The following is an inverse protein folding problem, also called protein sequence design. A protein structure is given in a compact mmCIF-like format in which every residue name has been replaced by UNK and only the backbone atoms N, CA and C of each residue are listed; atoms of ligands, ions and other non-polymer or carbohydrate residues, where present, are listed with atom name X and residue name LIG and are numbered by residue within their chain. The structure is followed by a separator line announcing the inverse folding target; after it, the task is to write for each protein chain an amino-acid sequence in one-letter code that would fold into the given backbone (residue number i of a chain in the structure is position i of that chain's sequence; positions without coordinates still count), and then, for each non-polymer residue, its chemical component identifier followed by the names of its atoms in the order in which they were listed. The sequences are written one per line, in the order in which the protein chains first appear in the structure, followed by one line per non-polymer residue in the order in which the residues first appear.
data_IF_436874572591
#
_entry.id   IF_436874572591
#
_cell.length_a   1.000
_cell.length_b   1.000
_cell.length_c   1.000
_cell.angle_alpha   90.00
_cell.angle_beta   90.00
_cell.angle_gamma   90.00
#
_symmetry.space_group_name_H-M   'P 1'
#
loop_
_entity.id
_entity.type
_entity.pdbx_description
1 polymer ?
#
# COMPACT_ATOMS: atom_id res chain seq x y z
N UNK A 1 -10.24 20.51 -1.93
CA UNK A 1 -9.66 19.53 -2.04
C UNK A 1 -9.21 19.01 -0.71
N UNK A 2 -9.64 17.67 -0.29
CA UNK A 2 -9.20 17.20 1.08
C UNK A 2 -8.50 16.62 1.29
N UNK A 3 -7.68 16.81 2.73
CA UNK A 3 -5.94 16.04 2.43
C UNK A 3 -6.10 15.64 3.38
N UNK A 4 -5.52 14.17 3.91
CA UNK A 4 -5.75 12.96 4.72
C UNK A 4 -4.28 12.57 4.77
N UNK A 5 -3.51 12.79 5.90
CA UNK A 5 -1.96 12.33 5.89
C UNK A 5 -1.25 12.26 4.96
N UNK A 6 -1.41 14.24 4.77
CA UNK A 6 -0.36 14.43 3.97
C UNK A 6 -0.84 14.42 2.33
N UNK A 7 -1.82 13.36 2.03
CA UNK A 7 -1.97 12.87 0.56
C UNK A 7 -3.77 13.84 -0.02
N UNK A 8 -3.47 14.12 -1.07
CA UNK A 8 -4.43 14.86 -1.51
C UNK A 8 -5.52 13.68 -2.03
N UNK A 9 -6.63 13.69 -1.49
CA UNK A 9 -7.59 12.72 -1.63
C UNK A 9 -8.22 13.08 -3.14
N UNK A 10 -8.81 12.62 -4.51
CA UNK A 10 -9.40 12.61 -5.25
C UNK A 10 -11.13 13.11 -4.93
N UNK A 11 -11.47 14.10 -5.18
CA UNK A 11 -12.75 15.08 -4.32
C UNK A 11 -14.20 13.88 -5.49
N UNK A 12 -13.53 13.55 -6.47
CA UNK A 12 -15.11 13.05 -7.57
C UNK A 12 -15.34 11.40 -7.03
N UNK A 13 -14.05 10.94 -6.21
CA UNK A 13 -14.84 9.64 -6.05
C UNK A 13 -15.12 9.18 -4.59
N UNK A 14 -16.20 8.28 -4.50
CA UNK A 14 -16.44 7.67 -3.57
C UNK A 14 -15.99 7.57 -1.83
N UNK A 15 -15.86 7.83 -1.06
CA UNK A 15 -15.29 8.13 0.45
C UNK A 15 -14.43 6.72 0.13
N UNK A 16 -14.95 5.23 0.14
CA UNK A 16 -14.12 3.70 0.28
C UNK A 16 -12.95 3.84 -0.86
N UNK A 17 -13.53 4.72 -2.35
CA UNK A 17 -12.16 4.56 -3.45
C UNK A 17 -11.43 5.64 -3.08
N UNK A 18 -11.68 7.00 -3.05
CA UNK A 18 -11.04 8.16 -2.07
C UNK A 18 -9.92 7.69 -1.44
N UNK A 19 -10.18 7.11 -0.05
CA UNK A 19 -9.04 6.48 1.11
C UNK A 19 -8.19 5.71 0.32
N UNK A 20 -8.22 4.98 -0.48
CA UNK A 20 -7.45 4.15 -0.86
C UNK A 20 -6.08 4.88 -1.76
N UNK A 21 -6.49 5.73 -2.13
CA UNK A 21 -5.14 7.00 -2.23
C UNK A 21 -4.04 6.86 -1.65
N UNK A 22 -4.28 6.61 -0.06
CA UNK A 22 -2.98 6.83 0.77
C UNK A 22 -2.77 4.78 0.86
N UNK A 23 -1.44 5.30 0.74
CA UNK A 23 -0.76 4.03 1.19
C UNK A 23 -1.41 3.41 2.21
N UNK A 24 -0.86 1.85 2.17
CA UNK A 24 -1.28 1.21 3.79
C UNK A 24 -3.00 1.48 3.79
N UNK A 25 -4.17 1.24 2.99
CA UNK A 25 -5.31 1.29 2.88
C UNK A 25 -5.73 0.90 1.65
N UNK A 26 -6.64 -0.09 1.62
CA UNK A 26 -7.19 -0.80 0.68
C UNK A 26 -8.02 -0.98 0.52
N UNK A 27 -9.26 -1.09 -0.20
CA UNK A 27 -10.85 -1.09 0.12
C UNK A 27 -11.56 -1.68 0.95
N UNK A 28 -10.69 -2.50 1.29
CA UNK A 28 -11.73 -3.25 2.68
C UNK A 28 -11.24 -2.66 4.05
N UNK A 29 -9.95 -1.79 3.98
CA UNK A 29 -9.66 -1.06 5.44
C UNK A 29 -10.59 0.43 4.94
N UNK A 30 -10.84 0.66 4.04
CA UNK A 30 -11.29 2.13 3.69
C UNK A 30 -12.93 1.67 3.91
N UNK A 31 -13.68 0.77 3.64
CA UNK A 31 -14.80 0.36 4.60
C UNK A 31 -15.07 0.28 5.89
N UNK A 32 -13.82 -0.11 6.57
CA UNK A 32 -13.97 -0.39 7.54
C UNK A 32 -13.52 0.78 8.53
N UNK A 33 -12.83 1.99 7.68
CA UNK A 33 -12.67 3.31 8.05
C UNK A 33 -13.94 4.27 7.79
N UNK A 34 -15.08 3.60 7.33
CA UNK A 34 -16.15 4.67 6.90
C UNK A 34 -17.17 3.96 8.04
N UNK A 35 -16.88 2.72 8.63
CA UNK A 35 -17.97 2.34 9.21
C UNK A 35 -17.92 2.58 10.82
N UNK A 36 -16.46 2.74 10.80
CA UNK A 36 -15.74 2.96 12.21
C UNK A 36 -16.18 4.79 12.61
N UNK A 37 -15.72 5.58 11.20
CA UNK A 37 -16.23 7.28 11.36
C UNK A 37 -18.03 7.11 11.54
N UNK A 38 -18.46 6.33 10.86
CA UNK A 38 -20.07 6.65 10.66
C UNK A 38 -20.34 7.01 9.28
N UNK A 39 -19.26 7.50 8.60
CA UNK A 39 -19.23 7.91 7.33
C UNK A 39 -19.90 7.09 6.18
N UNK A 40 -21.13 7.19 5.16
CA UNK A 40 -21.33 6.43 3.83
C UNK A 40 -20.55 6.08 3.22
N UNK A 41 -20.18 4.77 2.83
CA UNK A 41 -18.60 4.55 2.06
C UNK A 41 -19.47 5.08 0.49
N UNK A 42 -20.78 5.21 -0.21
CA UNK A 42 -21.11 5.38 -1.52
C UNK A 42 -20.98 7.03 -1.30
N UNK A 43 -20.79 8.19 -0.02
CA UNK A 43 -21.21 8.83 -0.66
C UNK A 43 -19.47 9.99 -0.99
N UNK A 44 -19.56 10.76 -1.93
CA UNK A 44 -18.23 11.52 -2.62
C UNK A 44 -17.66 12.14 -1.57
N UNK A 45 -16.55 12.21 -1.66
CA UNK A 45 -15.45 13.17 -0.89
C UNK A 45 -15.56 14.48 -0.66
N UNK A 46 -16.09 14.85 -1.68
CA UNK A 46 -16.70 16.15 -2.18
C UNK A 46 -17.53 17.16 -1.16
N UNK A 47 -18.81 15.82 -0.86
CA UNK A 47 -19.96 15.45 -0.21
C UNK A 47 -19.74 15.56 1.64
N UNK A 48 -18.34 15.46 1.62
CA UNK A 48 -18.53 15.23 3.01
C UNK A 48 -17.91 16.18 3.68
N UNK A 49 -18.77 16.60 4.58
CA UNK A 49 -18.46 17.72 5.99
C UNK A 49 -17.12 17.51 6.44
N UNK A 50 -16.28 18.73 7.09
CA UNK A 50 -15.45 18.99 8.06
C UNK A 50 -15.41 17.85 8.78
N UNK A 51 -16.53 17.86 9.89
CA UNK A 51 -16.54 16.82 10.83
C UNK A 51 -16.43 15.75 10.41
N UNK A 52 -17.27 14.90 9.18
CA UNK A 52 -16.98 13.66 8.31
C UNK A 52 -15.48 13.48 8.39
N UNK A 53 -14.44 14.51 7.83
CA UNK A 53 -13.10 14.47 7.82
C UNK A 53 -12.10 13.86 8.46
N UNK A 54 -12.97 14.75 9.71
CA UNK A 54 -11.94 14.38 11.57
C UNK A 54 -12.23 13.46 11.80
N UNK A 55 -13.60 12.88 11.64
CA UNK A 55 -13.73 11.51 12.22
C UNK A 55 -12.81 10.26 11.71
N UNK A 56 -12.52 10.43 10.30
CA UNK A 56 -11.73 9.77 9.09
C UNK A 56 -10.50 10.01 9.58
N UNK A 57 -10.06 11.10 9.64
CA UNK A 57 -8.61 11.61 10.07
C UNK A 57 -8.24 10.46 11.82
N UNK A 58 -9.39 10.61 12.65
CA UNK A 58 -8.89 9.92 13.96
C UNK A 58 -9.11 8.46 13.58
N UNK A 59 -9.54 7.86 12.65
CA UNK A 59 -9.62 6.37 12.42
C UNK A 59 -8.24 6.28 11.77
N UNK A 60 -8.02 6.74 10.80
CA UNK A 60 -6.86 6.93 10.03
C UNK A 60 -5.45 6.95 10.81
N UNK A 61 -5.36 7.93 12.56
CA UNK A 61 -4.37 7.80 13.43
C UNK A 61 -4.08 6.86 13.75
N UNK A 62 -5.21 5.42 13.76
CA UNK A 62 -4.81 4.67 14.35
C UNK A 62 -4.24 3.14 13.55
N UNK A 63 -4.21 3.54 12.81
CA UNK A 63 -3.26 2.92 11.61
C UNK A 63 -1.90 3.23 11.07
N UNK A 64 -1.01 2.27 10.62
CA UNK A 64 0.15 2.41 10.30
C UNK A 64 0.16 2.26 8.71
N UNK A 65 0.34 3.92 8.14
CA UNK A 65 -0.10 4.29 7.14
C UNK A 65 1.20 4.85 6.51
N UNK A 66 1.47 5.18 4.64
CA UNK A 66 2.26 5.50 4.07
C UNK A 66 3.60 5.48 5.00
N UNK A 67 4.71 6.83 5.06
CA UNK A 67 5.83 6.77 5.88
C UNK A 67 6.33 5.68 6.66
N UNK A 68 5.38 5.52 7.77
CA UNK A 68 5.48 4.89 9.06
C UNK A 68 5.61 2.99 8.50
N UNK A 69 4.37 3.05 7.61
CA UNK A 69 4.25 1.44 6.93
C UNK A 69 5.39 1.02 6.21
N UNK A 70 5.90 2.24 5.39
CA UNK A 70 6.76 1.85 4.86
C UNK A 70 8.22 1.48 5.34
N UNK A 71 8.42 2.13 6.32
CA UNK A 71 9.45 1.81 7.33
C UNK A 71 9.41 0.75 7.98
N UNK A 72 8.27 0.25 8.75
CA UNK A 72 7.84 -0.62 8.84
C UNK A 72 8.07 -2.12 8.16
N UNK A 73 7.74 -1.76 6.85
CA UNK A 73 8.01 -3.35 6.07
C UNK A 73 9.41 -3.33 5.72
N UNK A 74 10.26 -2.15 5.43
CA UNK A 74 12.00 -2.11 5.50
C UNK A 74 12.25 -3.18 6.47
N UNK A 75 12.06 -2.29 7.78
CA UNK A 75 12.63 -3.24 8.60
C UNK A 75 12.61 -4.27 8.86
N UNK A 76 11.20 -5.03 8.27
CA UNK A 76 10.77 -6.50 8.54
C UNK A 76 11.91 -7.07 7.41
N UNK A 77 11.74 -6.73 6.51
CA UNK A 77 12.59 -7.28 5.76
C UNK A 77 14.16 -7.29 5.88
N UNK A 78 14.84 -6.42 6.69
CA UNK A 78 16.15 -6.22 6.99
C UNK A 78 16.56 -6.96 8.05
N UNK A 79 15.02 -6.92 8.94
CA UNK A 79 15.32 -8.18 9.90
C UNK A 79 15.70 -9.90 9.50
N UNK A 80 14.72 -10.26 8.38
CA UNK A 80 14.90 -11.16 7.76
C UNK A 80 16.48 -11.63 7.42
N UNK A 81 16.94 -10.54 6.48
CA UNK A 81 18.22 -10.86 5.99
C UNK A 81 19.58 -10.59 7.08
N UNK A 82 19.22 -10.15 8.05
CA UNK A 82 20.04 -10.31 9.38
C UNK A 82 19.75 -11.27 9.77
N UNK A 83 18.72 -12.16 10.15
CA UNK A 83 18.68 -13.73 10.64
C UNK A 83 19.40 -14.87 9.72
N UNK A 84 19.65 -14.61 8.32
CA UNK A 84 20.05 -15.15 7.59
C UNK A 84 19.08 -16.23 7.35
N UNK A 85 17.99 -16.47 7.46
CA UNK A 85 17.07 -16.83 6.83
C UNK A 85 16.70 -17.12 5.38
N UNK A 86 16.10 -18.24 5.21
CA UNK A 86 16.00 -18.14 3.76
C UNK A 86 15.02 -17.14 2.99
N UNK A 87 14.15 -16.48 3.79
CA UNK A 87 13.41 -15.51 3.11
C UNK A 87 14.44 -14.45 2.73
N UNK A 88 14.90 -14.15 3.54
CA UNK A 88 15.75 -13.15 3.94
C UNK A 88 17.02 -13.33 2.68
N UNK A 89 17.52 -14.08 2.27
CA UNK A 89 18.34 -14.45 1.30
C UNK A 89 17.69 -14.31 0.01
N UNK A 90 16.34 -14.83 -0.74
CA UNK A 90 15.75 -14.17 -1.52
C UNK A 90 15.23 -13.06 -1.39
N UNK A 91 15.11 -12.07 -0.66
CA UNK A 91 14.98 -10.73 -0.61
C UNK A 91 16.28 -10.00 -1.23
N UNK A 92 17.44 -10.52 -0.34
CA UNK A 92 18.84 -10.12 -0.57
C UNK A 92 19.11 -10.00 -2.16
N UNK A 93 18.61 -10.84 -3.04
CA UNK A 93 19.05 -11.40 -4.05
C UNK A 93 17.61 -10.94 -5.05
N UNK A 94 17.02 -10.23 -4.90
CA UNK A 94 15.83 -10.05 -5.19
C UNK A 94 15.11 -10.84 -6.27
N UNK A 95 15.13 -11.90 -5.71
CA UNK A 95 13.73 -13.15 -5.98
C UNK A 95 12.98 -13.41 -5.70
N UNK A 96 11.66 -14.41 -6.13
CA UNK A 96 9.98 -14.59 -5.42
C UNK A 96 10.87 -15.00 -4.22
N UNK A 97 9.95 -15.02 -3.07
CA UNK A 97 10.48 -15.06 -1.70
C UNK A 97 9.38 -16.45 -1.70
N UNK A 98 7.99 -16.69 -2.23
CA UNK A 98 7.27 -17.77 -1.69
C UNK A 98 7.05 -18.61 -2.63
N UNK A 99 8.31 -19.61 -2.94
CA UNK A 99 8.13 -20.28 -3.38
C UNK A 99 8.42 -20.53 -5.67
N UNK A 100 8.25 -19.45 -5.74
CA UNK A 100 7.53 -19.32 -6.68
C UNK A 100 9.00 -19.54 -8.18
N UNK A 101 8.44 -19.94 -9.05
CA UNK A 101 8.80 -20.77 -10.13
C UNK A 101 10.11 -19.69 -10.74
N UNK A 102 10.91 -19.85 -10.90
CA UNK A 102 12.11 -18.35 -11.51
C UNK A 102 12.74 -18.88 -12.74
N UNK A 103 12.28 -19.86 -13.40
CA UNK A 103 12.76 -20.43 -15.17
C UNK A 103 12.32 -19.47 -16.18
N UNK A 104 11.48 -19.17 -15.82
CA UNK A 104 10.36 -18.65 -16.84
C UNK A 104 10.40 -16.87 -16.34
N UNK A 105 8.94 -16.81 -15.64
CA UNK A 105 8.35 -15.33 -15.49
C UNK A 105 9.26 -14.67 -14.28
N UNK A 106 8.56 -14.56 -12.95
CA UNK A 106 9.48 -13.42 -12.16
C UNK A 106 9.67 -12.51 -12.37
N UNK A 107 8.75 -11.09 -12.94
CA UNK A 107 9.16 -10.24 -13.33
C UNK A 107 8.84 -9.42 -12.24
N UNK A 108 8.00 -9.71 -11.41
CA UNK A 108 7.38 -8.53 -9.91
C UNK A 108 8.51 -8.41 -9.83
N UNK A 109 9.82 -9.03 -9.10
CA UNK A 109 10.62 -9.48 -8.35
C UNK A 109 11.73 -8.85 -9.09
N UNK A 110 12.03 -9.69 -10.47
CA UNK A 110 13.41 -9.26 -10.88
C UNK A 110 13.37 -7.98 -12.21
N UNK A 111 11.88 -7.60 -12.43
CA UNK A 111 11.61 -6.66 -13.26
C UNK A 111 11.79 -6.69 -14.48
N UNK A 112 11.34 -5.61 -15.58
CA UNK A 112 11.48 -5.89 -16.95
C UNK A 112 12.64 -6.16 -17.54
N UNK A 113 11.92 -7.19 -18.44
CA UNK A 113 13.47 -7.59 -19.29
C UNK A 113 14.43 -7.04 -19.52
N UNK A 114 15.71 -6.68 -19.10
CA UNK A 114 16.59 -5.62 -20.32
C UNK A 114 16.75 -5.76 -21.89
N UNK A 115 16.63 -4.66 -22.47
CA UNK A 115 16.38 -4.81 -23.78
C UNK A 115 18.23 -5.61 -24.73
N UNK A 116 19.00 -5.79 -24.01
CA UNK A 116 20.25 -6.09 -24.61
C UNK A 116 20.03 -7.50 -23.83
N UNK A 117 19.39 -8.13 -23.17
CA UNK A 117 19.32 -9.59 -22.90
C UNK A 117 18.43 -10.15 -24.29
N UNK A 118 17.75 -9.48 -24.71
CA UNK A 118 16.56 -9.97 -25.76
C UNK A 118 17.65 -10.20 -27.22
N UNK A 119 18.26 -8.79 -27.13
CA UNK A 119 19.06 -8.72 -28.30
C UNK A 119 19.83 -9.87 -29.01
N UNK A 120 20.64 -10.17 -27.55
CA UNK A 120 21.73 -11.43 -27.71
C UNK A 120 21.24 -12.58 -28.14
N UNK A 121 19.94 -13.07 -27.83
CA UNK A 121 19.18 -14.12 -28.35
C UNK A 121 19.13 -14.31 -30.17
#
# INVERSE_FOLDING_TARGET
MARIAGINIPPHKHAEIGLTAIYGIGRSTAQKICAASGVPFDRKIKDLSDADLERIREEIGRISIEGDLRREMSINIKRLMDLGCYRGFRHRRGLPVRGQRTKTNARTRKGPRKSGALVKR
#
